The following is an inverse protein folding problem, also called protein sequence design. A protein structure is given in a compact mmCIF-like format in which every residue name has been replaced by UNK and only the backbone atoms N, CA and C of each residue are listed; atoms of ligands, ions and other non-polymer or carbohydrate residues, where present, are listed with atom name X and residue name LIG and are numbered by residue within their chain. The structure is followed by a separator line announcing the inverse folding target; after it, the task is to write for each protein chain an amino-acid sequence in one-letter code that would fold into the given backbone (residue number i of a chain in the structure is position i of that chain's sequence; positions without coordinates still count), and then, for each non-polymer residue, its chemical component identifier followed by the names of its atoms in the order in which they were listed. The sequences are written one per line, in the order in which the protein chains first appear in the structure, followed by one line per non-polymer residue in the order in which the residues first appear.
data_IF_506229559151
#
_entry.id   IF_506229559151
#
_cell.length_a   1.000
_cell.length_b   1.000
_cell.length_c   1.000
_cell.angle_alpha   90.00
_cell.angle_beta   90.00
_cell.angle_gamma   90.00
#
_symmetry.space_group_name_H-M   'P 1'
#
loop_
_entity.id
_entity.type
_entity.pdbx_description
1 polymer ?
#
# COMPACT_ATOMS: atom_id res chain seq x y z
N UNK A 1 0.87 9.49 -3.33
CA UNK A 1 0.69 8.55 -4.38
C UNK A 1 -0.62 7.81 -4.23
N UNK A 2 -0.17 6.70 -4.20
CA UNK A 2 -1.22 5.58 -3.98
C UNK A 2 -1.77 5.47 -3.05
N UNK A 3 -1.75 6.62 -2.09
CA UNK A 3 -3.16 6.82 -1.03
C UNK A 3 -4.13 7.24 -1.51
N UNK A 4 -4.30 8.58 -2.24
CA UNK A 4 -4.91 9.35 -3.13
C UNK A 4 -6.26 8.06 -3.90
N UNK A 5 -7.33 7.91 -3.77
CA UNK A 5 -8.01 7.48 -3.98
C UNK A 5 -8.63 7.63 -5.40
N UNK A 6 -8.76 9.09 -6.00
CA UNK A 6 -8.78 9.19 -7.28
C UNK A 6 -7.97 8.53 -8.22
N UNK A 7 -6.23 8.41 -7.70
CA UNK A 7 -5.37 8.18 -8.71
C UNK A 7 -5.26 6.76 -9.04
N UNK A 8 -5.70 6.13 -7.64
CA UNK A 8 -5.82 4.78 -7.17
C UNK A 8 -6.86 4.14 -8.56
N UNK A 9 -8.20 4.61 -8.38
CA UNK A 9 -9.33 4.90 -9.29
C UNK A 9 -8.84 4.68 -10.99
N UNK A 10 -7.96 5.66 -11.18
CA UNK A 10 -7.39 6.04 -12.58
C UNK A 10 -6.59 4.66 -12.91
N UNK A 11 -5.50 4.30 -11.54
CA UNK A 11 -4.62 3.34 -11.67
C UNK A 11 -4.95 2.34 -12.27
N UNK A 12 -6.22 1.74 -11.65
CA UNK A 12 -6.66 0.73 -11.84
C UNK A 12 -7.66 0.57 -13.83
N UNK A 13 -8.37 1.42 -14.31
CA UNK A 13 -8.33 1.94 -15.33
C UNK A 13 -7.23 1.17 -16.38
N UNK A 14 -6.10 1.71 -16.03
CA UNK A 14 -5.08 1.62 -16.01
C UNK A 14 -4.14 -0.42 -16.69
N UNK A 15 -4.25 -0.53 -15.12
CA UNK A 15 -3.73 -1.96 -15.17
C UNK A 15 -4.56 -3.07 -15.42
N UNK A 16 -6.04 -2.55 -15.39
CA UNK A 16 -7.21 -4.04 -16.52
C UNK A 16 -6.99 -3.71 -17.84
N UNK A 17 -6.48 -2.55 -18.40
CA UNK A 17 -6.25 -2.53 -20.16
C UNK A 17 -4.65 -3.06 -20.59
N UNK A 18 -3.76 -3.02 -19.34
CA UNK A 18 -2.57 -3.62 -19.40
C UNK A 18 -2.47 -5.16 -18.67
N UNK A 19 -3.77 -6.13 -18.13
CA UNK A 19 -4.04 -7.23 -17.75
C UNK A 19 -2.98 -7.89 -16.66
N UNK A 20 -2.76 -6.39 -15.74
CA UNK A 20 -1.91 -6.42 -14.70
C UNK A 20 -2.72 -6.07 -13.51
N UNK A 21 -4.13 -6.04 -13.20
CA UNK A 21 -4.84 -5.53 -12.15
C UNK A 21 -5.14 -6.35 -11.24
N UNK A 22 -4.25 -7.80 -10.75
CA UNK A 22 -3.65 -7.92 -9.50
C UNK A 22 -2.57 -6.92 -8.49
N UNK A 23 -1.75 -6.49 -9.23
CA UNK A 23 -1.20 -5.69 -8.54
C UNK A 23 -1.92 -4.04 -7.86
N UNK A 24 -3.11 -3.51 -8.38
CA UNK A 24 -3.79 -2.75 -7.71
C UNK A 24 -4.90 -3.34 -6.80
N UNK A 25 -5.36 -5.04 -7.09
CA UNK A 25 -6.35 -5.56 -6.26
C UNK A 25 -5.45 -6.61 -4.62
N UNK A 26 -4.30 -6.60 -5.25
CA UNK A 26 -3.21 -6.56 -3.87
C UNK A 26 -3.07 -5.15 -2.87
N UNK A 27 -3.13 -4.56 -3.63
CA UNK A 27 -2.67 -2.96 -3.29
C UNK A 27 -3.74 -2.70 -2.26
N UNK A 28 -5.06 -2.63 -2.86
CA UNK A 28 -6.39 -2.25 -1.63
C UNK A 28 -6.31 -3.11 -0.80
N UNK A 29 -6.25 -4.84 -1.30
CA UNK A 29 -6.63 -5.54 -0.01
C UNK A 29 -5.54 -5.67 0.78
N UNK A 30 -4.25 -5.31 0.55
CA UNK A 30 -3.09 -5.16 1.90
C UNK A 30 -3.26 -3.97 2.36
N UNK A 31 -4.36 -2.92 1.85
CA UNK A 31 -4.87 -1.86 2.89
C UNK A 31 -5.76 -1.89 3.65
N UNK A 32 -6.84 -2.55 3.14
CA UNK A 32 -8.06 -3.90 4.12
C UNK A 32 -7.56 -4.19 5.13
N UNK A 33 -6.39 -5.32 4.44
CA UNK A 33 -5.61 -6.10 6.29
C UNK A 33 -5.19 -5.20 7.19
N UNK A 34 -4.56 -4.47 6.85
CA UNK A 34 -3.48 -3.33 8.11
C UNK A 34 -4.99 -2.42 8.50
N UNK A 35 -5.87 -1.75 7.90
CA UNK A 35 -7.10 -1.49 8.82
C UNK A 35 -7.85 -2.61 9.87
N UNK A 36 -8.00 -4.07 8.99
CA UNK A 36 -8.55 -4.69 10.14
C UNK A 36 -7.38 -4.83 11.32
N UNK A 37 -6.19 -5.34 11.01
CA UNK A 37 -5.13 -5.44 11.88
C UNK A 37 -5.08 -4.27 13.27
N UNK A 38 -4.91 -3.08 13.12
CA UNK A 38 -5.07 -1.57 13.45
C UNK A 38 -6.76 -1.84 14.55
N UNK A 39 -7.94 -2.04 13.74
CA UNK A 39 -8.70 -2.31 14.49
C UNK A 39 -9.30 -3.10 15.70
N UNK A 40 -8.31 -4.58 15.28
CA UNK A 40 -7.86 -5.54 16.13
C UNK A 40 -7.09 -5.07 17.02
N UNK A 41 -6.23 -4.87 17.09
CA UNK A 41 -5.01 -3.76 18.09
C UNK A 41 -5.77 -3.01 18.88
N UNK A 42 -6.28 -2.09 18.44
CA UNK A 42 -6.68 -1.34 19.17
C UNK A 42 -8.01 -1.22 20.05
N UNK A 43 -8.85 -2.38 19.62
CA UNK A 43 -9.78 -3.45 20.29
C UNK A 43 -9.61 -4.06 21.28
N UNK A 44 -8.19 -4.26 21.41
CA UNK A 44 -8.09 -5.31 22.71
C UNK A 44 -7.38 -4.40 23.74
N UNK A 45 -7.13 -3.56 23.44
CA UNK A 45 -6.66 -1.74 24.62
C UNK A 45 -5.13 -2.58 24.88
N UNK A 46 -4.08 -3.42 24.17
CA UNK A 46 -2.89 -3.85 23.76
C UNK A 46 -2.12 -2.52 22.79
N UNK A 47 -2.76 -1.40 22.67
CA UNK A 47 -2.41 -0.52 21.38
C UNK A 47 -2.72 0.95 21.88
N UNK A 48 -1.94 1.67 22.52
CA UNK A 48 -2.65 2.78 22.53
C UNK A 48 -1.89 3.85 21.38
N UNK A 49 -3.42 4.26 21.07
CA UNK A 49 -3.26 4.87 20.10
C UNK A 49 -2.77 6.16 19.78
N UNK A 50 -1.11 5.77 19.02
CA UNK A 50 -0.15 6.93 18.88
C UNK A 50 -1.26 8.03 17.58
N UNK A 51 -1.91 9.05 18.54
CA UNK A 51 -2.70 10.41 17.60
C UNK A 51 -1.07 10.31 16.49
N UNK A 52 -1.79 10.31 15.46
CA UNK A 52 -0.78 10.39 13.70
C UNK A 52 -0.16 12.02 14.37
N UNK A 53 0.87 11.92 14.50
CA UNK A 53 1.91 13.04 15.13
C UNK A 53 3.07 12.81 13.63
N UNK A 54 1.91 13.25 12.57
CA UNK A 54 2.95 13.28 10.99
C UNK A 54 3.95 14.29 11.00
N UNK A 55 5.67 13.24 11.72
CA UNK A 55 6.51 14.73 11.42
C UNK A 55 6.79 14.37 9.63
N UNK A 56 6.27 14.97 8.80
CA UNK A 56 6.39 15.33 7.29
C UNK A 56 7.94 15.85 7.50
N UNK A 57 8.77 15.44 7.68
CA UNK A 57 10.14 16.10 7.43
C UNK A 57 11.26 14.92 6.76
N UNK A 58 11.06 13.62 6.61
CA UNK A 58 11.70 12.48 5.36
C UNK A 58 11.69 12.65 4.11
N UNK A 59 10.22 13.16 3.73
CA UNK A 59 9.59 13.65 2.35
C UNK A 59 10.26 14.18 2.13
N UNK A 60 10.36 15.79 2.48
CA UNK A 60 10.70 17.50 1.77
C UNK A 60 11.62 16.91 1.06
N UNK A 61 12.61 16.13 0.92
CA UNK A 61 14.07 16.14 0.80
C UNK A 61 14.09 15.52 -0.92
N UNK A 62 13.09 14.93 -1.51
CA UNK A 62 12.94 14.09 -3.17
C UNK A 62 12.44 15.16 -3.43
N UNK A 63 10.95 16.02 -2.84
CA UNK A 63 9.95 16.67 -3.73
C UNK A 63 10.84 17.95 -4.50
N UNK A 64 11.70 18.33 -3.94
CA UNK A 64 12.30 20.07 -4.28
C UNK A 64 12.79 20.11 -5.72
N UNK A 65 12.73 19.26 -6.39
CA UNK A 65 13.54 18.86 -7.28
C UNK A 65 12.62 19.11 -8.91
N UNK A 66 11.19 18.68 -8.24
CA UNK A 66 9.73 18.49 -9.30
C UNK A 66 8.67 19.67 -9.11
N UNK A 67 9.39 20.60 -8.47
CA UNK A 67 8.17 21.95 -7.89
C UNK A 67 8.57 23.14 -8.55
N UNK A 68 9.85 23.13 -9.56
CA UNK A 68 10.33 24.29 -9.93
C UNK A 68 9.36 24.64 -11.31
N UNK A 69 8.77 23.97 -11.62
CA UNK A 69 7.44 23.72 -13.16
C UNK A 69 6.43 24.47 -12.32
N UNK A 70 5.68 24.80 -11.55
CA UNK A 70 4.33 24.63 -11.19
C UNK A 70 4.33 26.64 -10.15
N UNK A 71 5.28 27.39 -10.21
CA UNK A 71 4.76 28.68 -9.60
C UNK A 71 4.90 29.95 -10.98
N UNK A 72 3.51 30.48 -10.79
CA UNK A 72 3.26 31.48 -11.31
C UNK A 72 1.48 31.59 -10.82
N UNK A 73 1.24 31.79 -9.83
CA UNK A 73 0.11 32.43 -8.84
C UNK A 73 0.44 32.21 -7.36
N UNK A 74 0.23 33.20 -7.13
CA UNK A 74 0.36 33.65 -5.62
C UNK A 74 -0.42 33.32 -4.39
N UNK A 75 0.50 32.88 -3.49
CA UNK A 75 0.10 32.56 -1.93
C UNK A 75 -1.24 32.08 -1.26
N UNK A 76 -1.43 31.21 -1.19
CA UNK A 76 -2.38 30.56 0.10
C UNK A 76 -1.79 29.08 0.57
N UNK A 77 -1.67 29.40 1.43
CA UNK A 77 -1.89 27.91 2.95
C UNK A 77 -1.58 26.74 2.24
N UNK A 78 -0.81 26.20 3.19
CA UNK A 78 -0.23 24.39 2.92
C UNK A 78 -1.37 23.71 2.86
N UNK A 79 -2.38 23.05 2.02
CA UNK A 79 -3.20 22.49 2.02
C UNK A 79 -2.66 20.93 2.43
N UNK A 80 -2.90 20.41 3.46
CA UNK A 80 -2.82 18.78 3.18
C UNK A 80 -3.32 18.15 2.24
N UNK A 81 -2.22 17.73 1.72
CA UNK A 81 -2.54 16.52 -0.06
C UNK A 81 -3.79 15.38 -0.31
N UNK A 82 -4.41 15.29 1.17
CA UNK A 82 -5.05 13.96 1.65
C UNK A 82 -6.75 14.66 1.62
N UNK A 83 -7.37 13.98 1.42
CA UNK A 83 -8.84 14.37 0.89
C UNK A 83 -9.77 13.30 1.81
N UNK A 84 -10.50 13.52 2.85
CA UNK A 84 -11.42 12.27 3.24
C UNK A 84 -12.16 11.17 3.04
N UNK A 85 -11.85 10.98 1.46
CA UNK A 85 -12.01 9.74 1.02
C UNK A 85 -10.78 8.90 0.38
N UNK A 86 -9.48 9.40 0.90
CA UNK A 86 -8.07 8.46 0.90
C UNK A 86 -7.64 7.91 1.53
N UNK A 87 -7.31 6.97 1.20
CA UNK A 87 -6.40 5.40 2.21
C UNK A 87 -5.94 6.13 3.58
N UNK A 88 -6.33 5.40 4.20
CA UNK A 88 -5.87 5.40 5.92
C UNK A 88 -4.69 5.08 5.45
N UNK A 89 -3.36 5.80 6.79
CA UNK A 89 -1.93 5.12 6.49
C UNK A 89 -2.15 4.40 8.41
N UNK A 90 -1.77 3.14 8.14
CA UNK A 90 -1.82 2.73 9.88
C UNK A 90 -0.56 2.23 9.41
N UNK A 91 -0.11 3.07 10.75
CA UNK A 91 1.21 2.78 11.34
C UNK A 91 1.25 1.97 12.55
N UNK A 92 1.27 0.79 12.17
CA UNK A 92 1.77 -0.87 12.79
C UNK A 92 2.98 -1.21 12.80
N UNK A 93 3.44 -1.25 14.13
CA UNK A 93 4.84 -2.60 14.03
C UNK A 93 4.85 -3.58 13.49
N UNK A 94 5.84 -3.80 12.13
CA UNK A 94 5.84 -5.25 11.39
C UNK A 94 5.94 -6.33 12.46
N UNK A 95 6.48 -6.17 13.43
CA UNK A 95 6.96 -7.44 14.20
C UNK A 95 5.87 -7.76 15.24
N UNK A 96 4.62 -6.86 15.19
CA UNK A 96 3.71 -7.75 16.14
C UNK A 96 3.56 -9.09 15.88
N UNK A 97 3.50 -9.97 16.53
CA UNK A 97 2.68 -10.94 16.35
C UNK A 97 1.63 -11.53 15.62
N UNK A 98 0.85 -11.60 14.96
CA UNK A 98 -0.55 -12.06 14.46
C UNK A 98 -1.60 -12.65 15.72
N UNK A 99 -2.49 -11.40 15.58
CA UNK A 99 -3.74 -12.14 16.61
C UNK A 99 -4.42 -13.39 15.83
N UNK A 100 -4.54 -14.49 16.26
CA UNK A 100 -5.49 -15.67 16.08
C UNK A 100 -6.23 -15.37 15.28
N UNK A 101 -7.24 -14.08 15.85
CA UNK A 101 -8.53 -13.53 15.06
C UNK A 101 -8.40 -13.58 13.68
N UNK A 102 -6.46 -13.11 13.37
CA UNK A 102 -6.62 -12.36 12.05
C UNK A 102 -6.37 -12.94 10.78
N UNK A 103 -5.44 -14.47 11.68
CA UNK A 103 -5.33 -15.30 11.19
C UNK A 103 -5.83 -15.94 9.72
N UNK A 104 -7.16 -16.35 9.95
CA UNK A 104 -7.68 -16.57 8.70
C UNK A 104 -7.58 -15.49 7.62
N UNK A 105 -7.90 -14.35 7.97
CA UNK A 105 -7.71 -13.02 6.57
C UNK A 105 -6.60 -12.94 5.85
N UNK A 106 -5.08 -13.11 7.06
CA UNK A 106 -4.28 -13.09 6.33
C UNK A 106 -3.73 -14.34 5.62
N UNK A 107 -4.09 -15.50 5.96
CA UNK A 107 -4.15 -17.11 5.08
C UNK A 107 -4.75 -16.79 3.81
N UNK A 108 -5.93 -16.36 3.87
CA UNK A 108 -7.05 -15.99 2.61
C UNK A 108 -6.81 -14.87 2.07
N UNK A 109 -5.09 -13.92 2.03
CA UNK A 109 -4.84 -13.15 1.13
C UNK A 109 -3.67 -13.79 0.50
N UNK A 110 -2.87 -15.02 1.41
CA UNK A 110 -1.54 -15.29 0.88
C UNK A 110 -2.20 -16.23 -0.21
N UNK A 111 -3.26 -16.84 0.02
CA UNK A 111 -3.79 -17.96 -1.10
C UNK A 111 -4.04 -16.98 -2.48
N UNK A 112 -4.58 -15.76 -2.10
CA UNK A 112 -4.95 -15.02 -3.21
C UNK A 112 -4.13 -14.54 -4.29
N UNK A 113 -2.91 -13.89 -3.83
CA UNK A 113 -2.07 -12.89 -4.11
C UNK A 113 -0.82 -13.40 -4.47
N UNK A 114 -0.28 -14.61 -3.02
CA UNK A 114 0.95 -14.94 -3.40
C UNK A 114 1.36 -16.97 -3.30
N UNK A 115 0.14 -17.33 -3.51
CA UNK A 115 0.35 -18.54 -3.63
C UNK A 115 0.16 -18.81 -5.15
N UNK A 116 1.42 -19.60 -5.99
CA UNK A 116 1.73 -19.58 -7.24
C UNK A 116 0.32 -20.54 -8.07
N UNK A 117 -0.78 -21.07 -7.07
CA UNK A 117 -1.69 -21.31 -8.22
C UNK A 117 -3.03 -20.66 -7.61
N UNK A 118 -2.84 -19.40 -7.26
CA UNK A 118 -3.71 -18.07 -6.83
C UNK A 118 -4.77 -17.65 -7.53
N UNK A 119 -5.89 -16.93 -7.24
CA UNK A 119 -6.39 -16.64 -8.48
C UNK A 119 -6.05 -15.05 -9.35
N UNK A 120 -5.42 -14.59 -8.20
CA UNK A 120 -4.71 -13.28 -8.72
C UNK A 120 -3.17 -12.98 -7.94
N UNK A 121 -2.21 -14.19 -8.42
CA UNK A 121 -0.81 -13.67 -8.11
C UNK A 121 -0.17 -13.00 -8.83
N UNK A 122 0.29 -12.42 -7.39
CA UNK A 122 1.06 -10.81 -7.86
C UNK A 122 2.93 -11.73 -8.11
N UNK A 123 3.29 -10.98 -9.24
CA UNK A 123 4.37 -10.98 -9.60
C UNK A 123 5.76 -10.82 -8.63
N UNK A 124 5.71 -11.52 -7.42
CA UNK A 124 6.90 -11.50 -6.33
C UNK A 124 8.51 -12.63 -6.56
N UNK A 125 9.29 -12.03 -6.04
CA UNK A 125 10.33 -13.26 -6.01
C UNK A 125 10.38 -14.81 -5.38
N UNK A 126 10.73 -15.87 -5.82
CA UNK A 126 10.56 -16.61 -5.42
C UNK A 126 11.08 -17.16 -3.32
N UNK A 127 11.87 -15.93 -3.28
CA UNK A 127 12.77 -15.86 -1.93
C UNK A 127 11.36 -15.31 -1.03
N UNK A 128 11.05 -14.31 -1.97
CA UNK A 128 10.32 -13.60 -1.19
C UNK A 128 8.65 -14.74 -0.29
N UNK A 129 8.42 -14.79 -1.58
CA UNK A 129 7.14 -15.68 -1.43
C UNK A 129 7.39 -17.12 -0.57
N UNK A 130 8.38 -17.53 -0.74
CA UNK A 130 9.19 -18.72 0.36
C UNK A 130 9.18 -18.41 1.89
N UNK A 131 9.91 -16.93 2.00
CA UNK A 131 9.89 -16.41 3.11
C UNK A 131 8.72 -16.19 4.05
N UNK A 132 7.52 -15.75 3.06
CA UNK A 132 6.03 -15.38 3.48
C UNK A 132 5.68 -16.75 3.94
N UNK A 133 5.39 -17.55 3.31
CA UNK A 133 4.93 -18.98 3.50
C UNK A 133 5.75 -19.66 4.74
N UNK A 134 7.24 -19.48 4.97
CA UNK A 134 7.67 -19.88 6.44
C UNK A 134 7.23 -18.71 6.87
N UNK A 135 7.21 -18.08 7.14
CA UNK A 135 6.77 -17.16 8.73
C UNK A 135 5.14 -17.11 8.62
N UNK A 136 4.45 -17.08 7.73
CA UNK A 136 2.83 -16.97 8.22
C UNK A 136 2.61 -17.99 8.94
N UNK A 137 3.35 -19.63 8.27
CA UNK A 137 2.69 -20.97 8.55
C UNK A 137 3.28 -21.54 10.24
N UNK A 138 4.41 -20.55 10.61
CA UNK A 138 5.25 -20.80 12.24
C UNK A 138 5.28 -19.72 12.77
N UNK A 139 5.73 -18.28 12.64
CA UNK A 139 5.67 -17.52 13.73
C UNK A 139 5.22 -16.36 13.11
N UNK A 140 3.74 -16.11 12.62
CA UNK A 140 3.33 -15.13 11.55
C UNK A 140 3.17 -13.70 12.43
N UNK A 141 3.43 -12.60 12.01
CA UNK A 141 3.38 -11.32 12.02
C UNK A 141 2.98 -10.44 11.67
N UNK A 142 2.25 -9.30 11.85
CA UNK A 142 1.40 -8.33 11.10
C UNK A 142 1.77 -7.74 9.59
N UNK A 143 3.50 -7.85 9.93
CA UNK A 143 4.18 -7.99 8.71
C UNK A 143 4.67 -8.21 7.84
N UNK A 144 4.21 -9.46 7.78
CA UNK A 144 4.59 -10.74 6.66
C UNK A 144 4.49 -10.58 5.46
N UNK A 145 3.80 -9.70 5.07
CA UNK A 145 3.64 -9.37 3.47
C UNK A 145 3.81 -8.03 2.66
N UNK A 146 4.54 -7.01 3.80
CA UNK A 146 5.61 -6.32 3.58
C UNK A 146 6.46 -5.75 2.21
N UNK A 147 7.48 -6.93 2.31
CA UNK A 147 8.43 -7.26 1.37
C UNK A 147 7.74 -7.20 0.15
N UNK A 148 6.59 -8.39 -0.18
CA UNK A 148 6.04 -8.26 -1.81
C UNK A 148 5.06 -6.80 -1.62
N UNK A 149 4.35 -6.07 -0.79
CA UNK A 149 3.97 -4.94 -0.85
C UNK A 149 5.22 -3.81 -1.65
N UNK A 150 6.29 -3.98 -1.08
CA UNK A 150 7.14 -3.15 -1.83
C UNK A 150 7.76 -3.47 -3.27
N UNK A 151 7.42 -4.53 -3.51
CA UNK A 151 8.10 -4.84 -4.64
C UNK A 151 6.90 -4.72 -5.68
N UNK A 152 5.57 -4.71 -5.59
CA UNK A 152 4.25 -4.83 -5.79
C UNK A 152 4.00 -3.19 -6.24
N UNK A 153 4.38 -2.55 -5.07
CA UNK A 153 4.73 -1.20 -5.33
C UNK A 153 5.53 -0.51 -6.42
N UNK A 154 6.50 -1.23 -6.13
CA UNK A 154 7.60 -0.93 -7.34
C UNK A 154 7.22 -1.09 -8.83
N UNK A 155 6.95 -2.28 -8.80
CA UNK A 155 6.03 -2.69 -10.53
C UNK A 155 5.14 -1.66 -10.65
N UNK A 156 3.88 -1.59 -9.66
CA UNK A 156 3.14 -0.16 -10.43
C UNK A 156 3.69 0.73 -10.68
N UNK A 157 4.60 1.50 -9.46
CA UNK A 157 5.36 2.76 -10.46
C UNK A 157 6.53 3.04 -11.57
N UNK A 158 6.90 1.53 -11.67
CA UNK A 158 7.83 1.34 -13.07
C UNK A 158 6.47 1.52 -14.39
N UNK A 159 5.81 0.77 -14.17
CA UNK A 159 4.66 0.40 -15.23
C UNK A 159 3.54 1.33 -15.30
N UNK A 160 2.33 1.31 -14.53
CA UNK A 160 1.47 2.09 -14.36
C UNK A 160 1.65 3.11 -14.45
N UNK A 161 2.41 4.05 -13.12
CA UNK A 161 2.30 5.76 -13.41
C UNK A 161 3.24 6.50 -14.44
N UNK A 162 3.82 6.42 -15.26
CA UNK A 162 4.69 6.47 -16.25
C UNK A 162 3.50 7.02 -17.41
N UNK A 163 2.27 5.99 -17.85
CA UNK A 163 1.23 5.77 -18.16
C UNK A 163 -0.12 7.10 -18.02
N UNK A 164 -0.12 6.73 -16.35
CA UNK A 164 -1.33 7.81 -15.85
C UNK A 164 -0.85 9.30 -15.76
N UNK A 165 0.83 9.16 -16.03
CA UNK A 165 1.33 10.92 -16.57
C UNK A 165 1.01 11.50 -17.37
N UNK A 166 1.27 10.17 -18.78
CA UNK A 166 0.33 10.94 -20.04
C UNK A 166 -0.44 10.98 -20.27
N UNK A 167 -1.09 10.14 -19.69
CA UNK A 167 -3.19 10.30 -20.09
C UNK A 167 -3.61 11.68 -19.51
N UNK A 168 -2.96 12.37 -18.10
CA UNK A 168 -3.37 13.32 -17.47
C UNK A 168 -2.72 14.66 -17.83
N UNK A 169 -1.06 14.68 -18.69
CA UNK A 169 -0.29 16.03 -18.36
C UNK A 169 0.27 16.04 -19.35
N UNK A 170 0.03 15.10 -20.60
CA UNK A 170 1.24 15.09 -21.64
C UNK A 170 0.37 15.47 -22.79
N UNK A 171 -1.32 16.38 -22.68
CA UNK A 171 -1.83 16.36 -23.87
C UNK A 171 -1.29 17.86 -24.60
#
# INVERSE_FOLDING_TARGET
VLYQKPVIDDLKVIAVNDFCVENILFWESFIKIKELTYQCLTNTGEFEEKKPSIKIESIKTMNKSLTGLYSNSEHRNSKNYFTPDDYKIYDIDPNIPLDSRLVPYYISFYNAFIDPYGPVTVNVSSDIASNIFKNLFNNPTVGVFDEAKNDVITSMFLTLYPQYINLHFNK
#
